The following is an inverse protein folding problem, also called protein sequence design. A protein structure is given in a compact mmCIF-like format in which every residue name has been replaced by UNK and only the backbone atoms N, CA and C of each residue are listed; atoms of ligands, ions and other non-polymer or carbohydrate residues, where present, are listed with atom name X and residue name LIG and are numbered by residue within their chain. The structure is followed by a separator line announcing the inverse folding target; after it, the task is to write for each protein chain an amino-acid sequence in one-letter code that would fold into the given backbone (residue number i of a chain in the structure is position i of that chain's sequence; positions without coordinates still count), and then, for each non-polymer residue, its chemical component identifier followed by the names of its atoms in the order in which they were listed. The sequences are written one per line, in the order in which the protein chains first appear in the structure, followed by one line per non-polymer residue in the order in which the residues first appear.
data_IF_778795318024
#
_entry.id   IF_778795318024
#
_cell.length_a   1.000
_cell.length_b   1.000
_cell.length_c   1.000
_cell.angle_alpha   90.00
_cell.angle_beta   90.00
_cell.angle_gamma   90.00
#
_symmetry.space_group_name_H-M   'P 1'
#
loop_
_entity.id
_entity.type
_entity.pdbx_description
1 polymer ?
#
# COMPACT_ATOMS: atom_id res chain seq x y z
N UNK A 1 9.41 -13.24 11.12
CA UNK A 1 9.83 -12.09 11.27
C UNK A 1 10.45 -11.49 10.10
N UNK A 2 11.17 -12.20 9.35
CA UNK A 2 11.54 -11.78 8.31
C UNK A 2 10.68 -11.68 7.09
N UNK A 3 9.27 -12.55 7.26
CA UNK A 3 8.08 -12.18 6.29
C UNK A 3 7.42 -11.21 6.23
N UNK A 4 7.33 -10.81 7.97
CA UNK A 4 6.01 -9.18 8.22
C UNK A 4 7.33 -8.03 7.50
N UNK A 5 8.66 -8.00 8.00
CA UNK A 5 10.04 -6.85 7.76
C UNK A 5 9.22 -7.20 5.72
N UNK A 6 9.65 -7.93 5.35
CA UNK A 6 9.63 -7.90 3.71
C UNK A 6 7.80 -7.48 3.26
N UNK A 7 6.67 -7.81 4.12
CA UNK A 7 5.36 -7.44 4.00
C UNK A 7 5.38 -5.77 4.55
N UNK A 8 6.18 -5.67 4.71
CA UNK A 8 6.10 -4.19 5.57
C UNK A 8 7.17 -3.40 4.55
N UNK A 9 8.23 -3.47 3.86
CA UNK A 9 8.88 -3.09 3.19
C UNK A 9 7.83 -3.03 1.78
N UNK A 10 7.27 -4.11 0.92
CA UNK A 10 6.43 -4.13 0.05
C UNK A 10 5.18 -2.76 0.19
N UNK A 11 4.47 -3.18 1.36
CA UNK A 11 3.35 -2.10 1.54
C UNK A 11 4.09 -1.09 1.61
N UNK A 12 5.25 -0.15 1.85
CA UNK A 12 5.96 1.48 2.29
C UNK A 12 6.40 1.67 0.78
N UNK A 13 6.43 0.79 -0.19
CA UNK A 13 6.94 1.05 -1.37
C UNK A 13 5.99 0.99 -2.44
N UNK A 14 4.93 0.14 -2.47
CA UNK A 14 3.60 0.55 -2.99
C UNK A 14 2.37 1.18 -2.79
N UNK A 15 2.58 1.83 -1.28
CA UNK A 15 1.48 3.46 -0.58
C UNK A 15 2.39 4.43 -1.07
N UNK A 16 4.00 4.14 -1.70
CA UNK A 16 4.58 5.36 -1.87
C UNK A 16 4.58 5.80 -3.66
N UNK A 17 4.15 4.73 -4.06
CA UNK A 17 4.06 4.74 -5.69
C UNK A 17 2.79 5.01 -5.92
N UNK A 18 1.45 5.23 -5.25
CA UNK A 18 0.11 5.13 -5.25
C UNK A 18 0.45 6.64 -4.96
N UNK A 19 1.02 7.34 -3.99
CA UNK A 19 0.84 8.46 -3.42
C UNK A 19 1.94 9.89 -4.43
N UNK A 20 2.84 8.97 -5.17
CA UNK A 20 3.36 9.49 -6.36
C UNK A 20 2.32 9.89 -7.43
N UNK A 21 1.62 8.65 -8.14
CA UNK A 21 0.51 8.23 -8.91
C UNK A 21 -0.25 9.63 -8.71
N UNK A 22 -0.71 9.64 -7.78
CA UNK A 22 -1.75 10.93 -7.29
C UNK A 22 -1.38 12.08 -7.54
N UNK A 23 0.05 12.62 -7.35
CA UNK A 23 0.66 13.70 -6.80
C UNK A 23 1.08 14.22 -7.94
N UNK A 24 1.09 13.23 -9.18
CA UNK A 24 1.63 13.39 -10.38
C UNK A 24 0.02 13.55 -11.29
N UNK A 25 -0.72 13.33 -10.78
CA UNK A 25 -1.88 13.84 -10.90
C UNK A 25 -2.63 12.73 -12.48
N UNK A 26 -2.17 11.42 -11.88
CA UNK A 26 -2.40 9.93 -12.68
C UNK A 26 -3.23 9.47 -12.17
N UNK A 27 -3.33 9.49 -11.11
CA UNK A 27 -4.60 8.87 -10.41
C UNK A 27 -5.78 10.15 -9.77
N UNK A 28 -6.86 9.66 -9.66
CA UNK A 28 -7.77 10.52 -8.74
C UNK A 28 -7.71 10.03 -7.48
N UNK A 29 -8.31 10.65 -6.61
CA UNK A 29 -8.17 10.68 -4.90
C UNK A 29 -9.08 9.67 -4.63
N UNK A 30 -10.07 9.00 -5.16
CA UNK A 30 -10.88 7.83 -4.51
C UNK A 30 -9.56 6.37 -5.38
N UNK A 31 -9.67 6.48 -6.34
CA UNK A 31 -8.76 5.64 -6.99
C UNK A 31 -7.59 5.57 -6.03
N UNK A 32 -6.81 6.05 -5.04
CA UNK A 32 -5.58 6.33 -4.63
C UNK A 32 -6.20 5.95 -3.55
N UNK A 33 -7.07 6.33 -2.94
CA UNK A 33 -7.58 5.70 -1.50
C UNK A 33 -8.08 4.01 -1.29
N UNK A 34 -9.09 3.97 -2.61
CA UNK A 34 -9.33 2.33 -2.84
C UNK A 34 -8.11 1.25 -2.81
N UNK A 35 -7.33 2.13 -3.52
CA UNK A 35 -5.93 1.15 -3.71
C UNK A 35 -5.07 1.21 -2.51
N UNK A 36 -5.04 2.43 -1.84
CA UNK A 36 -4.22 2.37 -0.49
C UNK A 36 -4.91 1.51 0.65
N UNK A 37 -6.06 1.34 0.68
CA UNK A 37 -7.17 0.25 1.89
C UNK A 37 -6.98 -0.97 1.55
N UNK A 38 -6.86 -1.79 -0.16
CA UNK A 38 -6.04 -3.02 -0.82
C UNK A 38 -5.13 -3.41 0.25
N UNK A 39 -4.00 -2.42 0.18
CA UNK A 39 -2.24 -3.00 0.50
C UNK A 39 -2.50 -2.42 2.06
N UNK A 40 -3.19 -1.88 2.65
CA UNK A 40 -3.58 -1.67 4.25
C UNK A 40 -3.97 -2.85 4.75
N UNK A 41 -5.10 -3.93 3.81
CA UNK A 41 -6.41 -4.75 4.53
C UNK A 41 -5.28 -6.27 4.20
N UNK A 42 -4.34 -6.17 2.65
CA UNK A 42 -3.22 -7.23 3.16
C UNK A 42 -1.92 -7.34 3.71
N UNK A 43 -1.11 -5.99 4.44
CA UNK A 43 -1.03 -5.76 5.32
C UNK A 43 -1.26 -6.41 6.99
N UNK A 44 -2.42 -6.30 7.22
CA UNK A 44 -2.59 -6.73 8.72
C UNK A 44 -3.49 -8.01 8.24
N UNK A 45 -3.98 -8.95 6.98
CA UNK A 45 -3.90 -10.33 7.05
C UNK A 45 -2.50 -10.69 7.21
N UNK A 46 -1.39 -10.44 6.67
CA UNK A 46 -0.32 -11.06 6.93
C UNK A 46 -0.02 -11.22 8.96
N UNK A 47 -0.10 -9.63 9.18
CA UNK A 47 0.10 -9.35 10.26
C UNK A 47 -0.99 -10.33 11.66
N UNK A 48 -1.82 -10.69 11.22
CA UNK A 48 -2.85 -11.20 12.45
C UNK A 48 -2.68 -12.88 11.59
N UNK A 49 -1.80 -13.23 10.66
CA UNK A 49 -1.42 -14.78 10.52
C UNK A 49 -0.59 -15.21 11.76
#
# INVERSE_FOLDING_TARGET
MKELEESVEEFLDDAGYVLSEYEQGYMDADAALSVLDGHIDDLREEFRG
#
